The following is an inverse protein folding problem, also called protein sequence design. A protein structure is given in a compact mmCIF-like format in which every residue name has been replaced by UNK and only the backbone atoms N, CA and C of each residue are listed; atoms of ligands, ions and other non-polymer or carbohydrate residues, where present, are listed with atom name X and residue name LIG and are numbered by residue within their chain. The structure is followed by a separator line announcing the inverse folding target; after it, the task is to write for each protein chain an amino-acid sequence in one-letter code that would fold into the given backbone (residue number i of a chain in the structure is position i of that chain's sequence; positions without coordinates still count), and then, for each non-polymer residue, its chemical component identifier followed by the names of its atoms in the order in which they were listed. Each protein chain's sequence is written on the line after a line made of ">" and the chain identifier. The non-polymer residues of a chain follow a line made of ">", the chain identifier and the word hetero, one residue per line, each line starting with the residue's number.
data_IF_750488704908
#
_entry.id   IF_750488704908
#
_cell.length_a   1.000
_cell.length_b   1.000
_cell.length_c   1.000
_cell.angle_alpha   90.00
_cell.angle_beta   90.00
_cell.angle_gamma   90.00
#
_symmetry.space_group_name_H-M   'P 1'
#
loop_
_entity.id
_entity.type
_entity.pdbx_description
1 polymer ?
#
# COMPACT_ATOMS: atom_id res chain seq x y z
N UNK A 1 -19.24 15.64 4.91
CA UNK A 1 -18.26 14.77 4.27
C UNK A 1 -16.98 14.84 4.79
N UNK A 2 -16.54 14.21 6.09
CA UNK A 2 -15.45 14.21 6.89
C UNK A 2 -14.17 12.74 5.62
N UNK A 3 -13.21 13.28 5.00
CA UNK A 3 -12.91 11.99 4.43
C UNK A 3 -11.32 11.77 5.50
N UNK A 4 -11.39 10.96 6.07
CA UNK A 4 -10.42 10.07 6.78
C UNK A 4 -9.33 10.19 5.87
N UNK A 5 -8.30 10.86 6.59
CA UNK A 5 -7.01 10.88 6.08
C UNK A 5 -6.24 9.35 6.13
N UNK A 6 -6.38 8.58 4.74
CA UNK A 6 -5.99 7.81 4.84
C UNK A 6 -4.49 7.73 4.09
N UNK A 7 -3.40 6.98 4.56
CA UNK A 7 -2.02 6.99 3.97
C UNK A 7 -1.99 6.26 2.65
N UNK A 8 -1.91 6.95 1.77
CA UNK A 8 -2.11 6.15 0.55
C UNK A 8 -1.10 7.02 -0.33
N UNK A 9 0.13 6.42 -1.38
CA UNK A 9 -0.03 7.37 -2.51
C UNK A 9 -0.87 7.37 -3.38
N UNK A 10 -0.90 7.78 -4.80
CA UNK A 10 -1.59 8.29 -5.84
C UNK A 10 -1.16 7.18 -6.01
N UNK A 11 -0.71 6.61 -6.48
CA UNK A 11 0.13 4.96 -7.40
C UNK A 11 0.99 3.95 -6.63
N UNK A 12 0.74 3.07 -7.20
CA UNK A 12 1.91 2.08 -6.58
C UNK A 12 1.98 1.33 -7.91
N UNK A 13 3.68 1.05 -7.64
CA UNK A 13 4.39 -0.46 -8.66
C UNK A 13 4.64 -1.42 -8.11
N UNK A 14 4.23 -2.59 -8.56
CA UNK A 14 4.37 -4.25 -8.64
C UNK A 14 5.85 -4.04 -9.20
N UNK A 15 6.15 -5.26 -8.43
CA UNK A 15 7.30 -6.36 -9.05
C UNK A 15 7.34 -6.90 -10.17
N UNK A 16 6.60 -7.16 -10.89
CA UNK A 16 5.85 -7.60 -11.71
C UNK A 16 5.44 -6.45 -13.16
N UNK A 17 5.91 -5.06 -13.22
CA UNK A 17 5.97 -4.15 -13.86
C UNK A 17 4.93 -3.24 -13.66
N UNK A 18 3.82 -3.69 -13.32
CA UNK A 18 2.40 -3.25 -13.56
C UNK A 18 2.10 -1.76 -12.38
N UNK A 19 1.73 -0.98 -13.13
CA UNK A 19 1.41 0.28 -12.24
C UNK A 19 -0.03 0.17 -11.82
N UNK A 20 -0.18 0.55 -10.20
CA UNK A 20 -1.58 0.25 -10.07
C UNK A 20 -2.16 1.23 -9.11
N UNK A 21 -3.59 1.62 -9.15
CA UNK A 21 -4.18 3.11 -9.06
C UNK A 21 -4.43 2.86 -7.43
N UNK A 22 -3.89 3.73 -6.75
CA UNK A 22 -4.15 3.97 -5.34
C UNK A 22 -5.15 5.28 -5.17
N UNK A 23 -4.98 6.39 -4.54
CA UNK A 23 -5.68 7.20 -5.00
C UNK A 23 -6.39 7.43 -6.12
N UNK A 24 -5.24 7.43 -7.07
CA UNK A 24 -5.19 7.81 -8.34
C UNK A 24 -5.46 9.34 -8.90
N UNK A 25 -5.97 9.96 -9.57
CA UNK A 25 -5.87 11.26 -10.53
C UNK A 25 -6.60 12.49 -9.44
N UNK A 26 -7.41 11.46 -9.16
CA UNK A 26 -8.73 12.79 -8.72
C UNK A 26 -8.93 13.20 -7.17
N UNK A 27 -7.87 12.19 -6.76
CA UNK A 27 -7.38 12.49 -5.02
C UNK A 27 -6.50 13.15 -4.43
N UNK A 28 -6.57 13.92 -3.69
CA UNK A 28 -5.34 14.06 -2.97
C UNK A 28 -5.12 13.10 -2.28
N UNK A 29 -3.43 12.73 -2.26
CA UNK A 29 -2.90 11.66 -1.45
C UNK A 29 -2.56 12.10 0.02
N UNK A 30 -1.78 10.89 0.50
CA UNK A 30 -1.53 11.32 1.70
C UNK A 30 0.22 10.90 2.24
N UNK A 31 1.07 10.58 1.14
CA UNK A 31 2.22 9.99 0.89
C UNK A 31 3.67 11.47 1.37
N UNK A 32 3.60 12.60 1.19
CA UNK A 32 4.33 13.51 1.78
C UNK A 32 3.82 14.95 2.53
N UNK A 33 4.04 14.48 3.76
CA UNK A 33 3.54 16.07 4.66
C UNK A 33 4.17 17.31 3.99
N UNK A 34 2.77 17.96 4.33
CA UNK A 34 2.68 19.54 3.14
C UNK A 34 2.75 19.40 1.54
N UNK A 35 2.57 18.62 1.07
CA UNK A 35 3.38 18.33 -0.54
C UNK A 35 2.14 17.43 -1.10
N UNK A 36 0.80 17.17 -0.34
CA UNK A 36 0.00 16.08 -1.25
C UNK A 36 -0.72 16.59 -2.27
N UNK A 37 -1.30 17.69 -2.12
CA UNK A 37 -2.15 18.73 -2.75
C UNK A 37 -1.17 19.05 -4.31
N UNK A 38 0.23 19.00 -4.63
CA UNK A 38 0.87 19.69 -5.60
C UNK A 38 1.23 18.39 -6.44
N UNK A 39 1.44 17.04 -6.33
CA UNK A 39 2.07 16.50 -6.81
C UNK A 39 0.86 14.68 -6.47
N UNK A 40 0.97 14.01 -7.73
CA UNK A 40 0.94 12.80 -7.36
C UNK A 40 2.39 11.57 -6.96
N UNK A 41 1.60 11.00 -5.91
CA UNK A 41 2.71 10.09 -5.32
C UNK A 41 2.38 8.76 -6.13
N UNK A 42 3.87 8.18 -6.40
CA UNK A 42 4.07 6.31 -6.67
C UNK A 42 5.09 5.83 -5.66
N UNK A 43 4.87 4.35 -5.15
CA UNK A 43 5.18 3.92 -4.59
C UNK A 43 5.63 2.97 -4.72
N UNK A 44 7.34 2.35 -5.09
CA UNK A 44 7.06 0.98 -5.55
C UNK A 44 6.59 -0.02 -3.80
N UNK A 45 6.26 -1.16 -4.21
CA UNK A 45 5.86 -2.20 -3.59
C UNK A 45 6.88 -2.88 -2.97
N UNK A 46 7.51 -2.89 -1.66
CA UNK A 46 8.38 -3.31 -1.30
C UNK A 46 9.57 -2.65 -0.39
N UNK A 47 10.39 -3.07 0.67
CA UNK A 47 11.74 -2.83 1.30
C UNK A 47 12.89 -2.64 0.95
N UNK A 48 13.65 -1.76 0.76
CA UNK A 48 14.77 -1.55 -0.09
C UNK A 48 15.33 -0.42 0.79
N UNK A 49 15.67 -0.82 2.05
CA UNK A 49 16.59 -0.45 3.24
C UNK A 49 17.79 -1.09 3.61
N UNK A 50 18.09 -2.78 2.96
CA UNK A 50 19.57 -2.94 2.83
C UNK A 50 19.83 -3.20 1.49
N UNK A 51 21.63 -3.16 1.04
CA UNK A 51 22.37 -2.99 0.37
C UNK A 51 22.04 -4.19 -1.20
N UNK A 52 20.97 -4.88 -0.66
CA UNK A 52 20.52 -5.75 -2.17
C UNK A 52 19.28 -5.08 -2.37
N UNK A 53 19.11 -3.83 -2.64
CA UNK A 53 17.95 -3.09 -3.01
C UNK A 53 16.56 -3.61 -3.81
N UNK A 54 17.09 -5.24 -4.28
CA UNK A 54 15.55 -5.89 -4.98
C UNK A 54 14.50 -6.01 -3.66
N UNK A 55 13.69 -6.40 -4.42
CA UNK A 55 12.22 -6.93 -3.26
C UNK A 55 12.96 -8.60 -2.91
N UNK A 56 13.16 -8.76 -1.95
CA UNK A 56 13.51 -10.15 -1.70
C UNK A 56 12.34 -10.97 -1.69
N UNK A 57 13.00 -12.28 -2.23
CA UNK A 57 12.13 -13.22 -3.15
C UNK A 57 10.89 -13.66 -1.92
N UNK A 58 11.04 -13.52 -1.20
CA UNK A 58 10.03 -13.51 0.13
C UNK A 58 9.36 -12.65 1.00
N UNK A 59 9.30 -11.71 -0.20
CA UNK A 59 8.39 -10.46 0.40
C UNK A 59 7.09 -10.42 0.92
N UNK A 60 6.51 -9.44 1.33
CA UNK A 60 4.92 -9.87 1.96
C UNK A 60 4.39 -8.85 1.59
N UNK A 61 3.02 -9.15 0.81
CA UNK A 61 2.32 -7.85 0.50
C UNK A 61 0.95 -7.82 1.56
N UNK A 62 0.93 -6.67 2.04
CA UNK A 62 -0.50 -6.50 2.80
C UNK A 62 -1.12 -4.82 2.45
N UNK A 63 -2.17 -5.04 2.67
CA UNK A 63 -2.82 -3.72 2.58
C UNK A 63 -2.43 -3.17 4.35
N UNK A 64 -3.09 -1.57 4.14
CA UNK A 64 -2.49 -1.31 5.22
C UNK A 64 -3.86 -0.89 5.86
N UNK A 65 -5.14 -1.46 5.62
CA UNK A 65 -6.32 -1.95 6.81
C UNK A 65 -5.54 -2.85 7.24
N UNK A 66 -4.86 -4.17 7.05
CA UNK A 66 -4.32 -5.27 7.47
C UNK A 66 -3.42 -4.89 8.96
N UNK A 67 -3.19 -3.78 8.66
CA UNK A 67 -1.49 -3.43 10.03
C UNK A 67 -2.97 -2.36 10.13
N UNK A 68 -2.97 -1.25 10.26
CA UNK A 68 -4.28 -0.65 10.88
C UNK A 68 -5.49 -0.64 11.02
N UNK A 69 -6.07 -0.71 12.09
CA UNK A 69 -7.80 -0.90 12.15
C UNK A 69 -8.28 -0.08 11.77
N UNK A 70 -7.78 1.07 12.07
CA UNK A 70 -8.94 2.68 11.48
C UNK A 70 -8.67 3.46 10.11
N UNK A 71 -8.02 2.49 8.63
CA UNK A 71 -8.10 2.68 7.78
C UNK A 71 -8.45 1.96 6.98
N UNK A 72 -9.41 2.06 5.88
CA UNK A 72 -10.02 1.29 4.69
C UNK A 72 -8.39 1.33 3.72
N UNK A 73 -7.91 1.94 3.77
CA UNK A 73 -6.67 1.84 3.15
C UNK A 73 -5.97 1.11 1.90
N UNK A 74 -5.92 0.30 1.30
CA UNK A 74 -5.69 0.79 0.03
C UNK A 74 -6.90 1.55 -0.62
N UNK A 75 -8.17 0.88 0.14
CA UNK A 75 -9.50 1.17 -0.82
C UNK A 75 -9.64 -0.23 -1.78
N UNK A 76 -11.54 -0.58 -1.67
CA UNK A 76 -11.58 -1.79 -2.12
C UNK A 76 -10.98 -1.90 -3.17
N UNK A 77 -11.20 -1.91 -4.71
CA UNK A 77 -10.59 -1.90 -5.62
C UNK A 77 -9.49 -2.14 -5.66
N UNK A 78 -8.27 -1.16 -5.04
CA UNK A 78 -6.67 -1.96 -5.15
C UNK A 78 -6.48 -3.09 -4.32
N UNK A 79 -7.27 -2.80 -2.61
CA UNK A 79 -6.87 -4.53 -1.94
C UNK A 79 -7.67 -5.65 -2.41
N UNK A 80 -8.65 -5.89 -3.17
CA UNK A 80 -9.46 -6.94 -3.72
C UNK A 80 -8.08 -6.81 -4.73
N UNK A 81 -7.68 -6.82 -5.28
CA UNK A 81 -6.46 -6.99 -6.61
C UNK A 81 -5.42 -7.69 -5.88
N UNK A 82 -4.65 -7.13 -5.30
CA UNK A 82 -3.87 -7.15 -4.45
C UNK A 82 -4.01 -8.73 -3.80
N UNK A 83 -5.25 -8.87 -3.27
CA UNK A 83 -5.75 -10.28 -2.60
C UNK A 83 -5.25 -11.25 -3.21
N UNK A 84 -5.02 -11.12 -4.76
CA UNK A 84 -4.69 -11.99 -5.82
C UNK A 84 -3.44 -12.29 -6.21
N UNK A 85 -2.56 -11.29 -5.36
CA UNK A 85 -0.76 -11.78 -6.00
C UNK A 85 -0.15 -12.74 -4.98
N UNK A 86 0.14 -13.64 -5.79
CA UNK A 86 1.51 -14.55 -5.07
C UNK A 86 2.29 -14.17 -3.59
N UNK A 87 2.39 -12.72 -3.04
CA UNK A 87 3.11 -12.59 -1.85
C UNK A 87 1.96 -12.00 -0.83
N UNK A 88 0.94 -12.15 -1.64
CA UNK A 88 -0.31 -11.40 -0.35
C UNK A 88 -0.60 -12.68 0.34
N UNK A 89 -0.87 -11.95 1.78
CA UNK A 89 -0.86 -12.45 3.26
C UNK A 89 -2.46 -12.25 3.32
N UNK A 90 -3.11 -13.00 3.95
CA UNK A 90 -4.14 -12.76 4.88
C UNK A 90 -3.21 -13.10 6.55
N UNK A 91 -3.76 -11.46 6.86
CA UNK A 91 -3.47 -11.43 8.48
C UNK A 91 -4.35 -11.93 8.98
N UNK A 92 -4.49 -13.73 9.68
CA UNK A 92 -4.73 -14.45 10.55
C UNK A 92 -4.69 -13.47 11.67
N UNK A 93 -4.83 -12.89 12.49
CA UNK A 93 -5.27 -12.19 13.86
C UNK A 93 -4.22 -13.39 14.82
N UNK A 94 -2.87 -13.69 14.58
CA UNK A 94 -2.35 -14.49 15.59
C UNK A 94 -2.58 -13.58 17.05
N UNK A 95 -3.82 -14.15 17.47
CA UNK A 95 -3.99 -13.83 18.96
C UNK A 95 -3.35 -14.96 20.07
N UNK A 96 -1.67 -14.65 20.10
CA UNK A 96 -0.92 -15.37 21.09
C UNK A 96 -0.10 -16.16 20.12
N UNK A 97 1.00 -16.19 19.59
CA UNK A 97 2.19 -17.16 20.36
C UNK A 97 2.96 -16.24 21.03
N UNK A 98 3.37 -16.34 22.20
CA UNK A 98 3.93 -16.08 23.47
C UNK A 98 4.73 -15.11 23.48
#
# INVERSE_FOLDING_TARGET
>A
MRVHKTVSPSFVVGSDGYIYEGRGWMSVGAHTKGRNTVGYGVAFIGNYTTLNGFLQNNFTILGHRQVVATTNCPGDSLYSEITTWEHYKVRRMLYLEM
#
